data_IF_430445336217
#
_entry.id   IF_430445336217
#
_cell.length_a   1.000
_cell.length_b   1.000
_cell.length_c   1.000
_cell.angle_alpha   90.00
_cell.angle_beta   90.00
_cell.angle_gamma   90.00
#
_symmetry.space_group_name_H-M   'P 1'
#
loop_
_entity.id
_entity.type
_entity.pdbx_description
1 polymer ?
#
# COMPACT_ATOMS: atom_id res chain seq x y z
N UNK A 1 -65.93 -15.11 5.42
CA UNK A 1 -66.54 -14.30 4.84
C UNK A 1 -66.28 -12.35 5.14
N UNK A 2 -65.42 -11.70 3.93
CA UNK A 2 -65.96 -10.40 3.51
C UNK A 2 -64.78 -10.12 2.39
N UNK A 3 -65.53 -10.15 1.47
CA UNK A 3 -64.70 -9.18 0.05
C UNK A 3 -64.79 -7.85 0.66
N UNK A 4 -64.02 -7.35 -0.15
CA UNK A 4 -64.29 -6.01 -1.25
C UNK A 4 -62.49 -5.20 -0.76
N UNK A 5 -62.10 -3.92 -1.83
CA UNK A 5 -62.29 -4.28 -3.06
C UNK A 5 -60.64 -3.24 -4.06
N UNK A 6 -61.02 -3.38 -5.32
CA UNK A 6 -59.76 -2.80 -5.65
C UNK A 6 -60.04 -1.20 -5.70
N UNK A 7 -59.22 -0.66 -5.91
CA UNK A 7 -59.09 0.56 -7.00
C UNK A 7 -57.85 1.07 -7.65
N UNK A 8 -57.52 0.73 -8.95
CA UNK A 8 -56.96 1.43 -9.71
C UNK A 8 -56.76 2.91 -9.50
N UNK A 9 -55.68 3.75 -9.77
CA UNK A 9 -55.68 5.06 -10.75
C UNK A 9 -54.71 4.89 -11.69
N UNK A 10 -54.91 5.13 -12.78
CA UNK A 10 -53.76 6.02 -13.95
C UNK A 10 -53.67 6.96 -13.96
N UNK A 11 -52.60 7.35 -14.00
CA UNK A 11 -52.04 8.75 -14.59
C UNK A 11 -51.26 8.55 -15.57
N UNK A 12 -51.42 9.14 -16.96
CA UNK A 12 -50.99 9.56 -17.94
C UNK A 12 -50.40 10.54 -18.01
N UNK A 13 -48.58 11.09 -18.63
CA UNK A 13 -48.68 12.48 -18.74
C UNK A 13 -47.29 12.34 -19.48
N UNK A 14 -47.54 12.77 -20.57
CA UNK A 14 -46.29 12.32 -21.93
C UNK A 14 -46.07 13.59 -21.81
N UNK A 15 -44.61 14.38 -21.83
CA UNK A 15 -44.30 15.50 -23.23
C UNK A 15 -42.78 15.09 -23.68
N UNK A 16 -42.99 15.26 -24.81
CA UNK A 16 -41.85 15.53 -25.57
C UNK A 16 -41.36 16.68 -25.50
N UNK A 17 -39.88 17.14 -25.78
CA UNK A 17 -39.37 17.83 -26.52
C UNK A 17 -38.22 17.67 -27.13
N UNK A 18 -38.34 17.66 -28.19
CA UNK A 18 -36.77 17.18 -29.69
C UNK A 18 -36.44 18.37 -29.83
N UNK A 19 -35.08 18.98 -29.48
CA UNK A 19 -34.18 20.18 -30.43
C UNK A 19 -32.92 19.42 -31.07
N UNK A 20 -32.97 19.31 -32.06
CA UNK A 20 -32.16 18.41 -33.18
C UNK A 20 -31.21 19.93 -33.47
N UNK A 21 -29.93 20.09 -33.49
CA UNK A 21 -29.17 21.10 -34.24
C UNK A 21 -27.83 19.89 -34.92
N UNK A 22 -27.84 20.81 -36.31
CA UNK A 22 -26.70 20.07 -37.22
C UNK A 22 -25.42 20.30 -36.87
N UNK A 23 -24.64 18.88 -37.27
CA UNK A 23 -23.49 18.66 -38.40
C UNK A 23 -22.91 20.36 -38.57
N UNK A 24 -21.02 20.14 -38.86
CA UNK A 24 -20.18 20.30 -39.68
C UNK A 24 -18.71 19.05 -39.58
N UNK A 25 -18.85 19.03 -40.84
CA UNK A 25 -18.38 17.93 -40.99
C UNK A 25 -16.58 18.75 -41.44
N UNK A 26 -15.32 18.28 -40.35
CA UNK A 26 -14.14 18.52 -41.15
C UNK A 26 -13.07 16.90 -41.37
N UNK A 27 -13.55 16.34 -42.39
CA UNK A 27 -12.37 15.41 -42.39
C UNK A 27 -10.70 16.02 -42.40
N UNK A 28 -9.57 15.69 -41.68
CA UNK A 28 -8.37 15.04 -42.32
C UNK A 28 -7.62 14.35 -41.68
N UNK A 29 -6.97 13.79 -42.53
CA UNK A 29 -6.02 12.31 -42.51
C UNK A 29 -5.45 11.93 -41.00
N UNK A 30 -5.48 10.00 -41.68
CA UNK A 30 -4.59 9.41 -40.59
C UNK A 30 -3.38 10.18 -40.80
N UNK A 31 -2.40 9.53 -39.54
CA UNK A 31 -1.08 9.82 -39.49
C UNK A 31 -0.97 7.97 -38.41
N UNK A 32 -0.48 7.08 -38.63
CA UNK A 32 -0.18 6.05 -38.51
C UNK A 32 1.29 6.10 -37.43
N UNK A 33 0.60 6.43 -35.83
CA UNK A 33 1.99 6.19 -35.39
C UNK A 33 1.59 4.93 -34.08
N UNK A 34 1.87 3.48 -34.18
CA UNK A 34 1.58 2.66 -33.50
C UNK A 34 2.82 2.72 -32.66
N UNK A 35 2.65 3.31 -31.32
CA UNK A 35 3.23 3.35 -30.17
C UNK A 35 2.80 2.36 -29.34
N UNK A 36 3.43 1.37 -29.07
CA UNK A 36 2.95 0.40 -28.51
C UNK A 36 3.68 0.55 -27.03
N UNK A 37 2.99 0.99 -26.33
CA UNK A 37 2.77 1.38 -24.63
C UNK A 37 2.99 -0.18 -24.26
N UNK A 38 4.34 -0.12 -23.63
CA UNK A 38 4.82 -1.53 -22.99
C UNK A 38 4.15 -0.73 -21.33
N UNK A 39 3.12 -1.45 -20.67
CA UNK A 39 3.02 -1.00 -19.48
C UNK A 39 3.53 -2.35 -18.85
N UNK A 40 4.58 -2.23 -17.97
CA UNK A 40 5.88 -2.61 -16.74
C UNK A 40 4.51 -2.35 -15.63
N UNK A 41 4.04 -3.59 -15.59
CA UNK A 41 3.98 -4.27 -14.11
C UNK A 41 4.46 -4.04 -12.96
N UNK A 42 4.36 -2.81 -12.17
CA UNK A 42 5.49 -3.32 -11.09
C UNK A 42 4.40 -3.47 -9.81
N UNK A 43 4.94 -4.51 -8.80
CA UNK A 43 4.51 -4.47 -7.69
C UNK A 43 3.74 -3.63 -6.70
N UNK A 44 2.91 -4.22 -6.38
CA UNK A 44 1.83 -2.88 -5.27
C UNK A 44 3.05 -2.53 -4.26
N UNK A 45 3.95 -3.53 -3.93
CA UNK A 45 5.32 -2.69 -2.73
C UNK A 45 5.73 -1.98 -2.71
N UNK A 46 6.46 -1.91 -4.22
CA UNK A 46 7.82 -1.35 -4.34
C UNK A 46 7.30 0.16 -5.26
N UNK A 47 6.32 0.92 -5.47
CA UNK A 47 6.34 2.16 -6.06
C UNK A 47 5.90 2.93 -5.16
N UNK A 48 7.58 3.41 -3.82
CA UNK A 48 7.64 4.41 -3.34
C UNK A 48 8.24 5.37 -4.15
N UNK A 49 7.90 6.25 -4.87
CA UNK A 49 8.96 7.07 -5.66
C UNK A 49 9.10 8.53 -4.24
N UNK A 50 10.88 8.43 -3.94
CA UNK A 50 11.04 9.13 -3.21
C UNK A 50 11.29 10.40 -4.18
N UNK A 51 10.39 11.03 -4.59
CA UNK A 51 10.96 12.34 -5.12
C UNK A 51 10.80 13.54 -3.76
N UNK A 52 12.18 14.39 -3.39
CA UNK A 52 12.63 15.13 -2.22
C UNK A 52 11.88 16.40 -2.94
N UNK A 53 10.26 16.74 -2.20
CA UNK A 53 10.38 18.79 -2.49
C UNK A 53 11.43 18.94 -2.60
N UNK A 54 12.35 20.16 -3.99
CA UNK A 54 13.16 20.35 -3.23
C UNK A 54 13.06 22.04 -1.95
N UNK A 55 13.92 21.73 -1.93
CA UNK A 55 14.36 23.12 -0.89
C UNK A 55 14.83 24.02 -1.43
N UNK A 56 14.55 25.24 -1.19
CA UNK A 56 15.14 26.56 -1.99
C UNK A 56 16.68 26.61 -1.16
N UNK A 57 17.48 26.06 -2.29
CA UNK A 57 19.06 26.16 -1.37
C UNK A 57 19.53 27.43 -2.13
N UNK A 58 20.08 28.32 -1.27
CA UNK A 58 21.08 29.66 -1.39
C UNK A 58 22.16 29.15 -2.17
N UNK A 59 23.11 29.98 -3.35
CA UNK A 59 23.92 29.85 -3.52
C UNK A 59 24.94 30.10 -2.77
N UNK A 60 25.73 29.06 -2.64
CA UNK A 60 26.87 28.81 -1.62
C UNK A 60 28.46 28.89 -2.17
N UNK A 61 29.04 29.57 -1.74
CA UNK A 61 30.51 29.50 -1.77
C UNK A 61 31.11 27.97 -2.35
N UNK A 62 32.42 27.42 -2.88
CA UNK A 62 32.65 26.53 -2.98
C UNK A 62 33.44 26.25 -1.52
N UNK A 63 34.06 26.90 -0.93
CA UNK A 63 34.36 26.95 0.77
C UNK A 63 33.64 26.33 1.63
N UNK A 64 31.97 26.94 1.56
CA UNK A 64 31.59 26.75 2.12
C UNK A 64 30.61 24.87 2.09
N UNK A 65 31.04 24.49 1.15
CA UNK A 65 30.43 23.61 0.41
C UNK A 65 31.48 22.27 1.02
N UNK A 66 32.73 22.48 0.68
CA UNK A 66 33.71 21.84 1.31
C UNK A 66 33.53 21.88 3.05
N UNK A 67 33.51 22.86 3.84
CA UNK A 67 33.50 22.63 5.02
C UNK A 67 32.28 21.84 5.44
N UNK A 68 30.69 22.10 4.72
CA UNK A 68 30.17 21.44 5.14
C UNK A 68 30.31 19.82 4.76
N UNK A 69 30.99 18.96 3.98
CA UNK A 69 31.43 17.83 3.52
C UNK A 69 32.08 17.65 4.81
N UNK A 70 33.14 18.14 5.47
CA UNK A 70 33.95 17.93 6.20
C UNK A 70 33.34 17.56 7.45
N UNK A 71 32.31 18.63 7.63
CA UNK A 71 31.48 18.66 8.80
C UNK A 71 30.62 17.33 8.95
N UNK A 72 29.62 17.15 7.58
CA UNK A 72 29.36 15.61 7.60
C UNK A 72 29.68 14.66 7.82
N UNK A 73 30.95 14.24 7.10
CA UNK A 73 31.71 13.07 7.00
C UNK A 73 32.08 12.94 8.59
N UNK A 74 32.05 14.01 9.50
CA UNK A 74 32.58 13.64 11.01
C UNK A 74 31.15 13.53 11.94
N UNK A 75 29.99 13.61 10.76
CA UNK A 75 29.08 12.95 12.42
C UNK A 75 28.42 12.02 12.23
N UNK A 76 27.85 11.08 12.96
CA UNK A 76 27.44 10.15 13.50
C UNK A 76 25.71 10.30 13.78
N UNK A 77 24.98 10.28 13.06
CA UNK A 77 23.40 10.29 13.43
C UNK A 77 23.10 8.67 14.09
N UNK A 78 22.33 8.92 14.91
CA UNK A 78 21.49 7.45 15.53
C UNK A 78 20.03 8.04 15.63
N UNK A 79 19.63 6.76 15.41
CA UNK A 79 18.01 7.14 16.28
C UNK A 79 17.83 6.01 17.56
N UNK A 80 17.94 7.06 18.18
CA UNK A 80 17.78 6.27 19.84
C UNK A 80 16.37 6.23 20.58
N UNK A 81 15.39 6.99 20.02
CA UNK A 81 13.92 6.14 20.40
C UNK A 81 12.91 6.38 19.22
N UNK A 82 11.82 5.50 19.16
CA UNK A 82 11.19 5.62 17.99
C UNK A 82 9.95 5.32 18.96
N UNK A 83 8.45 5.25 18.68
CA UNK A 83 7.26 4.70 18.65
C UNK A 83 7.25 3.33 19.12
N UNK A 84 6.29 3.21 20.17
CA UNK A 84 6.87 1.58 20.15
C UNK A 84 5.15 0.75 20.53
N UNK A 85 4.26 1.84 20.64
CA UNK A 85 2.90 1.12 20.39
C UNK A 85 2.50 0.97 18.73
N UNK A 86 2.16 -0.05 18.19
CA UNK A 86 1.35 -0.24 16.99
C UNK A 86 0.17 1.09 16.76
N UNK A 87 0.85 2.27 15.84
CA UNK A 87 -0.21 3.02 14.91
C UNK A 87 -1.25 2.61 13.93
N UNK A 88 -2.40 3.17 13.96
CA UNK A 88 -3.62 2.77 13.16
C UNK A 88 -3.74 4.02 12.61
N UNK A 89 -4.11 4.33 11.18
CA UNK A 89 -4.58 5.21 10.68
C UNK A 89 -5.89 6.23 11.62
N UNK A 90 -5.86 7.65 11.22
CA UNK A 90 -5.96 8.42 12.41
C UNK A 90 -5.99 8.38 14.12
N UNK A 91 -4.86 7.45 13.97
CA UNK A 91 -4.69 7.72 15.60
C UNK A 91 -3.09 8.78 15.60
N UNK A 92 -3.24 9.24 16.95
CA UNK A 92 -1.63 9.96 17.32
C UNK A 92 -0.44 8.44 17.65
N UNK A 93 0.63 8.80 16.90
CA UNK A 93 2.01 8.22 17.54
C UNK A 93 2.01 8.54 19.08
N UNK A 94 2.13 7.23 19.66
CA UNK A 94 2.83 7.57 21.24
C UNK A 94 3.75 8.48 21.68
N UNK A 95 5.13 8.20 21.04
CA UNK A 95 6.22 8.97 21.18
C UNK A 95 6.58 9.11 19.99
N UNK A 96 7.46 10.35 20.35
CA UNK A 96 8.44 11.36 19.28
C UNK A 96 9.66 9.87 18.83
N UNK A 97 9.79 10.69 17.53
CA UNK A 97 11.43 9.98 17.13
C UNK A 97 12.55 10.74 17.84
N UNK A 98 13.43 10.07 18.36
CA UNK A 98 14.47 11.06 19.11
C UNK A 98 16.14 10.33 18.04
N UNK A 99 16.59 11.17 17.49
CA UNK A 99 17.81 11.11 17.04
C UNK A 99 19.01 12.29 17.63
N UNK A 100 19.82 11.24 17.65
CA UNK A 100 20.73 12.09 18.49
C UNK A 100 22.53 12.36 17.54
N UNK A 101 22.74 13.25 17.29
CA UNK A 101 23.58 13.64 16.50
C UNK A 101 24.60 13.93 17.23
N UNK A 102 26.01 13.17 16.92
CA UNK A 102 27.34 13.57 17.52
C UNK A 102 28.32 13.88 15.97
N UNK A 103 28.89 14.93 16.63
CA UNK A 103 30.13 15.42 15.93
C UNK A 103 31.88 15.13 16.12
N UNK A 104 32.77 15.21 16.03
CA UNK A 104 34.10 14.93 16.61
C UNK A 104 34.21 15.77 18.11
N UNK A 105 33.47 16.68 18.47
CA UNK A 105 34.33 17.50 19.00
C UNK A 105 32.81 16.74 20.54
N UNK A 106 32.24 15.86 20.84
CA UNK A 106 30.72 16.12 21.05
C UNK A 106 29.66 16.48 20.71
N UNK A 107 28.71 16.56 21.25
CA UNK A 107 26.91 16.66 20.62
C UNK A 107 26.94 17.94 19.84
N UNK A 108 26.64 17.59 18.29
CA UNK A 108 26.15 18.63 17.59
C UNK A 108 25.03 19.15 17.69
N UNK A 109 25.92 20.47 18.46
CA UNK A 109 24.21 21.65 18.84
C UNK A 109 24.24 22.58 17.45
N UNK A 110 22.89 23.06 17.55
CA UNK A 110 22.63 23.82 16.58
C UNK A 110 22.77 22.96 14.85
N UNK A 111 22.50 21.53 14.69
CA UNK A 111 22.54 21.79 13.37
C UNK A 111 21.25 21.37 12.81
N UNK A 112 20.91 21.82 11.42
CA UNK A 112 19.88 21.71 10.79
C UNK A 112 19.69 20.37 10.28
N UNK A 113 18.63 19.79 10.78
CA UNK A 113 18.50 17.87 10.35
C UNK A 113 17.31 18.36 9.63
N UNK A 114 17.36 17.68 7.73
CA UNK A 114 15.86 17.46 7.53
C UNK A 114 15.21 15.71 7.79
N UNK A 115 14.36 15.90 8.28
CA UNK A 115 13.22 14.60 8.46
C UNK A 115 11.93 14.79 7.38
N UNK A 116 12.72 13.33 6.59
CA UNK A 116 11.65 13.06 5.42
C UNK A 116 10.94 12.18 6.00
N UNK A 117 9.08 12.40 5.73
CA UNK A 117 8.49 10.83 6.05
C UNK A 117 6.90 11.07 5.38
N UNK A 118 6.73 9.97 5.25
CA UNK A 118 5.09 9.92 4.66
C UNK A 118 4.22 10.64 4.86
N UNK A 119 3.48 11.86 4.20
CA UNK A 119 3.16 12.52 4.39
C UNK A 119 1.43 12.47 3.57
N UNK A 120 1.40 12.11 2.69
CA UNK A 120 0.13 11.41 1.58
C UNK A 120 0.30 10.26 1.53
N UNK A 121 -0.79 9.94 0.93
CA UNK A 121 -1.20 8.53 -0.11
C UNK A 121 -2.20 8.89 -1.38
N UNK A 122 -1.78 8.70 -2.67
CA UNK A 122 -2.64 8.25 -3.74
C UNK A 122 -2.59 6.89 -4.55
N UNK A 123 -3.46 6.31 -4.14
CA UNK A 123 -3.99 4.82 -4.76
C UNK A 123 -2.58 4.28 -4.08
N UNK A 124 -1.46 3.75 -4.59
CA UNK A 124 -0.65 2.93 -4.22
C UNK A 124 0.81 4.05 -4.01
N UNK A 125 0.81 4.95 -4.34
CA UNK A 125 1.89 5.85 -4.48
C UNK A 125 1.89 6.95 -2.98
N UNK A 126 2.84 6.71 -2.47
CA UNK A 126 3.29 7.45 -0.94
C UNK A 126 4.04 8.82 -1.43
N UNK A 127 3.37 10.33 -0.83
CA UNK A 127 4.42 11.15 -1.24
C UNK A 127 5.25 11.20 0.30
N UNK A 128 6.50 11.99 -0.04
CA UNK A 128 6.94 12.54 1.40
C UNK A 128 7.18 14.58 1.65
N UNK A 129 6.80 14.20 2.87
CA UNK A 129 7.40 15.57 3.31
C UNK A 129 8.38 16.26 4.11
N UNK A 130 9.11 17.00 3.78
CA UNK A 130 10.30 17.22 4.65
C UNK A 130 10.22 18.55 5.50
N UNK A 131 10.82 18.18 6.78
CA UNK A 131 10.80 19.19 7.51
C UNK A 131 12.26 19.72 8.09
N UNK A 132 12.63 20.90 8.68
CA UNK A 132 13.78 20.79 8.89
C UNK A 132 14.10 20.89 10.36
N UNK A 133 14.44 20.82 11.49
CA UNK A 133 14.71 20.37 12.72
C UNK A 133 15.91 21.17 13.12
N UNK A 134 16.11 21.75 14.30
CA UNK A 134 17.50 21.96 15.05
C UNK A 134 17.99 21.39 15.91
N UNK A 135 18.96 20.71 16.02
CA UNK A 135 19.41 19.93 17.15
C UNK A 135 19.88 20.82 18.52
N UNK A 136 19.58 20.37 19.86
CA UNK A 136 20.04 21.17 20.93
C UNK A 136 21.24 21.32 21.47
N UNK A 137 21.28 21.77 22.45
CA UNK A 137 22.38 21.34 23.42
C UNK A 137 23.30 19.96 23.63
N UNK A 138 22.31 19.02 23.46
CA UNK A 138 22.44 17.63 23.79
C UNK A 138 22.81 16.75 22.34
N UNK A 139 22.77 17.84 21.23
CA UNK A 139 22.56 16.99 19.74
C UNK A 139 21.41 16.30 19.63
N UNK A 140 20.85 16.41 20.47
CA UNK A 140 19.32 15.81 19.87
C UNK A 140 18.34 16.55 19.07
N UNK A 141 17.07 15.77 18.16
CA UNK A 141 16.32 16.39 17.97
C UNK A 141 14.89 15.66 17.78
N UNK A 142 13.65 15.99 18.03
CA UNK A 142 12.57 15.31 18.41
C UNK A 142 11.56 15.74 17.49
N UNK A 143 11.37 14.10 16.72
CA UNK A 143 9.83 14.31 15.19
C UNK A 143 8.81 13.71 15.79
N UNK A 144 8.10 14.07 16.42
CA UNK A 144 6.29 13.54 16.75
C UNK A 144 5.77 13.56 15.24
N UNK A 145 5.55 12.70 14.33
CA UNK A 145 4.69 12.65 13.31
C UNK A 145 3.04 13.32 14.20
N UNK A 146 2.64 13.94 12.51
CA UNK A 146 0.95 13.82 12.82
C UNK A 146 0.25 12.82 12.58
N UNK A 147 -1.20 12.90 12.98
CA UNK A 147 -1.74 11.29 12.66
C UNK A 147 -2.29 11.57 11.28
N UNK A 148 -1.70 10.54 10.75
CA UNK A 148 -2.10 10.50 9.12
C UNK A 148 -3.43 9.81 8.65
N UNK A 149 -4.00 10.23 8.17
CA UNK A 149 -5.15 9.49 7.40
C UNK A 149 -4.99 8.16 6.71
N UNK A 150 -3.96 7.55 6.68
CA UNK A 150 -3.71 6.39 5.60
C UNK A 150 -2.84 5.80 6.44
N UNK A 151 -2.65 4.55 5.81
CA UNK A 151 -2.21 2.79 6.28
C UNK A 151 -1.35 3.03 5.22
N UNK A 152 -0.03 3.04 5.98
CA UNK A 152 1.64 2.86 5.40
C UNK A 152 2.51 1.79 6.30
N UNK A 153 3.32 1.36 5.33
CA UNK A 153 4.74 0.30 5.50
C UNK A 153 5.83 1.70 5.33
N UNK A 154 6.62 2.00 5.79
CA UNK A 154 7.67 3.16 5.16
C UNK A 154 8.67 3.23 6.14
N UNK A 155 9.43 4.39 5.36
CA UNK A 155 10.54 5.06 6.79
C UNK A 155 10.40 6.03 7.28
N UNK A 156 10.88 6.15 8.04
CA UNK A 156 11.16 8.16 8.12
C UNK A 156 12.83 7.89 7.81
N UNK A 157 13.12 9.18 7.40
CA UNK A 157 14.54 9.45 7.13
C UNK A 157 15.57 10.92 7.69
N UNK A 158 16.12 10.63 8.19
CA UNK A 158 16.54 11.64 9.04
C UNK A 158 18.56 12.02 8.49
N UNK A 159 18.43 13.21 8.05
CA UNK A 159 20.14 13.42 7.32
C UNK A 159 19.80 15.23 7.58
N UNK A 160 21.51 15.57 7.49
CA UNK A 160 21.55 16.88 7.52
C UNK A 160 21.27 17.81 6.67
N UNK A 161 20.89 18.98 6.34
CA UNK A 161 20.14 19.87 5.78
C UNK A 161 21.20 19.96 4.68
N UNK A 162 20.66 19.80 3.52
CA UNK A 162 22.18 20.23 2.38
C UNK A 162 22.02 21.67 2.36
N UNK A 163 23.32 22.40 2.35
CA UNK A 163 23.57 23.96 2.44
C UNK A 163 23.39 24.30 0.53
N UNK A 164 23.74 23.68 -0.13
CA UNK A 164 23.37 24.12 -1.74
C UNK A 164 22.19 22.93 -2.61
N UNK A 165 21.98 23.10 -3.68
CA UNK A 165 21.34 22.29 -4.47
C UNK A 165 22.17 20.81 -5.16
N UNK A 166 24.16 21.16 -5.06
CA UNK A 166 25.27 20.65 -5.60
C UNK A 166 24.69 19.49 -5.31
N UNK A 167 24.74 18.55 -6.35
CA UNK A 167 24.62 16.90 -6.20
C UNK A 167 25.50 16.15 -5.11
N UNK A 168 26.87 16.73 -5.07
CA UNK A 168 27.88 16.23 -4.32
C UNK A 168 27.33 16.37 -2.56
N UNK A 169 26.97 17.84 -2.05
CA UNK A 169 26.44 17.88 -0.90
C UNK A 169 25.03 17.32 -0.85
N UNK A 170 24.20 17.39 -1.94
CA UNK A 170 23.02 16.04 -1.24
C UNK A 170 23.41 14.96 -1.44
N UNK A 171 24.17 14.59 -1.90
CA UNK A 171 24.97 13.25 -1.35
C UNK A 171 25.74 12.82 -0.77
N UNK A 172 26.58 13.79 -0.10
CA UNK A 172 27.11 13.43 1.11
C UNK A 172 26.15 13.84 2.61
N UNK A 173 25.00 14.55 2.43
CA UNK A 173 23.76 14.48 3.49
C UNK A 173 23.10 13.10 3.45
N UNK A 174 22.75 12.44 2.43
CA UNK A 174 21.86 11.21 2.15
C UNK A 174 23.19 10.35 2.75
N UNK A 175 24.57 10.39 2.54
CA UNK A 175 25.01 9.19 3.01
C UNK A 175 25.18 9.42 4.59
N UNK A 176 25.23 10.12 5.08
CA UNK A 176 25.32 10.55 6.66
C UNK A 176 23.74 10.03 7.27
N UNK A 177 23.03 9.53 6.38
CA UNK A 177 21.58 10.27 6.58
C UNK A 177 21.14 8.35 7.71
N UNK A 178 20.33 8.61 9.01
CA UNK A 178 19.76 7.08 9.78
C UNK A 178 18.49 7.54 9.19
N UNK A 179 17.51 5.81 8.96
CA UNK A 179 16.36 5.46 9.00
C UNK A 179 15.84 4.61 10.33
N UNK A 180 14.83 5.17 10.14
CA UNK A 180 13.59 4.30 11.12
C UNK A 180 12.34 4.02 10.57
N UNK A 181 11.87 2.77 10.60
CA UNK A 181 10.58 2.35 10.47
C UNK A 181 9.32 3.49 10.75
N UNK A 182 8.97 3.83 9.95
CA UNK A 182 6.86 4.62 9.87
C UNK A 182 6.21 3.59 9.61
N UNK A 183 5.35 2.99 10.67
CA UNK A 183 4.55 1.93 10.27
C UNK A 183 2.69 2.60 10.63
N UNK A 184 2.27 2.86 9.79
CA UNK A 184 1.02 2.90 10.33
C UNK A 184 -0.37 1.82 9.83
N UNK A 185 -0.95 1.07 10.15
CA UNK A 185 -1.90 -0.31 9.98
C UNK A 185 -3.23 0.61 9.69
N UNK A 186 -3.91 -0.09 8.88
CA UNK A 186 -5.10 0.33 8.36
C UNK A 186 -6.14 0.17 9.84
N UNK A 187 -7.06 1.40 10.10
CA UNK A 187 -8.28 1.07 11.13
C UNK A 187 -8.98 0.37 10.84
N UNK A 188 -9.16 -0.07 9.75
CA UNK A 188 -10.17 -1.49 9.46
C UNK A 188 -9.74 -2.77 10.09
N UNK A 189 -8.78 -3.05 9.78
CA UNK A 189 -7.89 -4.17 10.58
C UNK A 189 -7.94 -4.02 12.42
N UNK A 190 -8.61 -3.12 13.12
CA UNK A 190 -9.03 -3.26 14.60
C UNK A 190 -10.29 -3.90 14.49
N UNK A 191 -10.64 -4.28 15.69
CA UNK A 191 -12.33 -4.87 16.02
C UNK A 191 -12.86 -3.74 15.83
N UNK A 192 -14.15 -4.52 14.41
CA UNK A 192 -14.57 -5.76 15.20
C UNK A 192 -13.84 -6.96 13.71
N UNK A 193 -12.54 -6.43 13.42
CA UNK A 193 -12.22 -7.03 12.35
C UNK A 193 -12.81 -7.67 10.86
N UNK A 194 -12.26 -8.48 10.54
CA UNK A 194 -12.47 -9.05 8.96
C UNK A 194 -13.12 -10.22 8.84
N UNK A 195 -13.78 -10.69 7.58
CA UNK A 195 -13.89 -11.87 6.88
C UNK A 195 -13.49 -11.81 5.57
N UNK A 196 -13.13 -13.44 5.19
CA UNK A 196 -12.08 -13.36 4.12
C UNK A 196 -13.10 -14.67 3.26
N UNK A 197 -13.55 -13.97 2.03
CA UNK A 197 -14.21 -15.09 0.69
C UNK A 197 -12.63 -15.49 -0.42
N UNK A 198 -11.75 -15.72 -0.14
CA UNK A 198 -10.41 -15.77 -0.82
C UNK A 198 -10.48 -17.35 -1.01
N UNK A 199 -10.12 -17.42 -2.01
CA UNK A 199 -9.88 -19.25 -2.38
C UNK A 199 -8.58 -19.37 -2.82
N UNK A 200 -8.06 -20.84 -3.24
CA UNK A 200 -7.10 -21.49 -4.08
C UNK A 200 -8.01 -21.76 -5.13
N UNK A 201 -6.67 -21.57 -6.09
CA UNK A 201 -7.28 -22.61 -7.17
C UNK A 201 -6.06 -23.26 -8.02
N UNK A 202 -6.13 -24.89 -8.23
CA UNK A 202 -5.35 -25.80 -9.03
C UNK A 202 -5.17 -25.26 -10.25
N UNK A 203 -3.77 -25.97 -11.17
CA UNK A 203 -3.57 -25.57 -12.54
C UNK A 203 -4.79 -25.65 -13.91
N UNK A 204 -5.73 -26.15 -13.29
CA UNK A 204 -6.67 -26.11 -14.24
C UNK A 204 -7.31 -24.87 -14.03
N UNK A 205 -7.48 -24.06 -13.28
CA UNK A 205 -8.03 -22.88 -12.85
C UNK A 205 -9.59 -22.94 -12.46
N UNK A 206 -9.95 -24.54 -11.43
CA UNK A 206 -10.84 -24.73 -10.02
C UNK A 206 -10.65 -24.25 -8.66
N UNK A 207 -11.56 -24.20 -8.24
CA UNK A 207 -11.59 -23.47 -6.78
C UNK A 207 -11.61 -24.96 -6.21
N UNK A 208 -10.53 -24.55 -5.35
CA UNK A 208 -10.00 -26.01 -4.35
C UNK A 208 -10.57 -26.16 -3.34
N UNK A 209 -9.96 -24.86 -2.18
CA UNK A 209 -9.97 -24.37 -0.66
C UNK A 209 -9.94 -23.27 -0.12
N UNK A 210 -10.59 -22.93 0.50
CA UNK A 210 -10.62 -21.38 1.27
C UNK A 210 -9.02 -21.12 1.89
N UNK A 211 -8.49 -19.96 1.14
CA UNK A 211 -6.76 -19.92 1.60
C UNK A 211 -7.03 -19.75 2.83
N UNK A 212 -6.44 -20.86 3.10
CA UNK A 212 -5.99 -20.91 4.61
C UNK A 212 -4.33 -20.66 5.12
N UNK A 213 -3.43 -20.15 3.51
CA UNK A 213 -2.33 -19.62 4.57
C UNK A 213 -2.54 -18.54 4.22
N UNK A 214 -3.62 -17.67 3.63
CA UNK A 214 -3.57 -16.17 3.80
C UNK A 214 -4.57 -16.09 5.80
N UNK A 215 -5.04 -16.60 5.77
CA UNK A 215 -5.92 -16.51 7.19
C UNK A 215 -4.95 -16.72 8.25
N UNK A 216 -3.77 -17.72 8.17
CA UNK A 216 -3.11 -17.78 9.32
C UNK A 216 -1.95 -16.74 9.08
N UNK A 217 -1.39 -15.86 7.60
CA UNK A 217 -0.60 -14.85 7.52
C UNK A 217 -0.73 -13.42 8.17
N UNK A 218 -2.41 -13.54 7.69
CA UNK A 218 -2.99 -12.16 8.58
C UNK A 218 -3.06 -12.48 9.77
N UNK A 219 -3.65 -13.50 10.62
CA UNK A 219 -3.30 -13.80 12.11
C UNK A 219 -2.16 -13.77 12.92
N UNK A 220 -1.09 -13.83 12.19
CA UNK A 220 0.12 -14.22 12.17
C UNK A 220 0.91 -12.36 12.91
N UNK A 221 0.27 -11.61 11.63
CA UNK A 221 0.46 -9.95 11.66
C UNK A 221 -0.57 -9.45 12.45
N UNK A 222 -1.19 -9.92 12.98
CA UNK A 222 -2.31 -9.45 14.32
C UNK A 222 -3.17 -9.12 14.10
N UNK A 223 -3.91 -9.27 12.78
CA UNK A 223 -5.39 -9.16 12.36
C UNK A 223 -6.05 -10.51 12.66
N UNK A 224 -7.35 -10.41 13.53
CA UNK A 224 -8.29 -11.38 13.30
C UNK A 224 -9.16 -11.64 12.33
N UNK A 225 -8.68 -12.29 11.83
CA UNK A 225 -10.09 -12.73 11.00
C UNK A 225 -10.65 -14.14 10.30
N UNK A 226 -11.77 -13.99 10.25
CA UNK A 226 -12.14 -15.58 9.94
C UNK A 226 -12.89 -15.89 8.51
N UNK A 227 -12.81 -16.75 8.08
CA UNK A 227 -13.92 -17.10 6.88
C UNK A 227 -14.81 -16.47 7.09
N UNK A 228 -15.24 -16.14 5.41
CA UNK A 228 -16.59 -15.67 5.31
C UNK A 228 -17.36 -16.62 5.14
N UNK A 229 -18.74 -16.79 6.14
CA UNK A 229 -20.04 -17.56 5.85
C UNK A 229 -20.68 -18.00 4.17
N UNK A 230 -20.43 -17.34 3.70
CA UNK A 230 -20.37 -17.84 2.20
C UNK A 230 -19.63 -19.05 1.37
N UNK A 231 -19.77 -19.68 1.50
CA UNK A 231 -18.96 -21.24 0.74
C UNK A 231 -18.99 -21.29 -0.46
N UNK A 232 -20.31 -21.14 -1.27
CA UNK A 232 -20.83 -21.71 -2.57
C UNK A 232 -19.34 -20.89 -3.48
N UNK A 233 -19.22 -22.31 -4.21
CA UNK A 233 -18.24 -21.25 -5.01
C UNK A 233 -18.82 -20.95 -6.72
N UNK A 234 -19.77 -20.95 -6.75
CA UNK A 234 -20.59 -20.29 -7.79
C UNK A 234 -20.70 -18.89 -7.75
N UNK A 235 -20.28 -18.13 -6.39
CA UNK A 235 -19.90 -16.39 -6.15
C UNK A 235 -18.49 -16.34 -6.76
N UNK A 236 -17.58 -17.03 -7.65
CA UNK A 236 -16.53 -16.47 -8.57
C UNK A 236 -16.80 -15.67 -9.90
N UNK A 237 -18.35 -15.84 -10.07
CA UNK A 237 -18.91 -15.09 -11.32
C UNK A 237 -19.75 -14.21 -11.19
N UNK A 238 -19.74 -14.14 -9.84
CA UNK A 238 -20.37 -12.93 -9.38
C UNK A 238 -19.64 -11.90 -9.22
N UNK A 239 -20.58 -10.44 -9.39
CA UNK A 239 -20.11 -9.25 -8.97
C UNK A 239 -19.36 -9.18 -7.18
N UNK A 240 -18.30 -8.01 -6.76
CA UNK A 240 -18.28 -7.47 -5.87
C UNK A 240 -19.59 -7.35 -5.18
N UNK A 241 -20.23 -6.55 -5.42
CA UNK A 241 -21.47 -6.17 -4.61
C UNK A 241 -22.54 -7.15 -4.99
N UNK A 242 -22.74 -8.29 -5.47
CA UNK A 242 -23.33 -9.60 -5.26
C UNK A 242 -22.76 -10.38 -4.05
N UNK A 243 -21.77 -10.33 -3.98
CA UNK A 243 -20.97 -10.82 -3.16
C UNK A 243 -20.80 -10.54 -1.33
N UNK A 244 -20.59 -8.93 -1.35
CA UNK A 244 -20.46 -8.03 -0.52
C UNK A 244 -22.36 -7.99 0.03
N UNK A 245 -23.63 -8.31 -0.70
CA UNK A 245 -24.70 -8.52 -0.68
C UNK A 245 -25.51 -10.22 0.37
N UNK A 246 -24.40 -10.82 -0.23
CA UNK A 246 -24.66 -12.07 0.10
C UNK A 246 -24.25 -12.48 1.43
N UNK A 247 -22.61 -11.96 1.92
CA UNK A 247 -22.14 -11.57 3.56
C UNK A 247 -22.74 -10.95 4.70
N UNK A 248 -22.99 -9.43 3.98
CA UNK A 248 -23.81 -9.39 4.49
C UNK A 248 -25.26 -9.11 5.02
N UNK A 249 -26.28 -10.18 4.54
CA UNK A 249 -27.10 -10.29 4.72
C UNK A 249 -27.38 -11.33 5.56
N UNK A 250 -26.16 -12.30 6.06
CA UNK A 250 -26.37 -13.57 7.21
C UNK A 250 -25.39 -12.55 8.29
N UNK A 251 -24.19 -11.10 8.04
CA UNK A 251 -23.32 -11.07 9.28
C UNK A 251 -23.88 -9.38 9.40
N UNK A 252 -24.78 -8.75 8.62
CA UNK A 252 -24.68 -7.43 8.72
C UNK A 252 -23.10 -6.75 9.50
N UNK A 253 -23.62 -5.75 9.92
CA UNK A 253 -22.61 -4.87 10.15
C UNK A 253 -21.35 -5.39 11.50
N UNK A 254 -21.32 -6.72 11.34
CA UNK A 254 -20.49 -7.51 12.79
C UNK A 254 -19.14 -7.42 12.32
N UNK A 255 -18.52 -6.77 11.09
CA UNK A 255 -17.28 -7.20 10.43
C UNK A 255 -16.97 -5.54 10.08
N UNK A 256 -15.55 -4.72 10.55
CA UNK A 256 -15.38 -4.00 9.72
C UNK A 256 -15.26 -3.65 8.25
N UNK A 257 -14.66 -4.88 7.28
CA UNK A 257 -13.86 -5.50 6.17
C UNK A 257 -14.38 -6.71 5.66
N UNK A 258 -14.75 -6.86 4.32
CA UNK A 258 -14.72 -8.14 3.64
C UNK A 258 -13.28 -8.11 2.33
N UNK A 259 -12.47 -9.45 2.91
CA UNK A 259 -11.99 -10.03 1.64
C UNK A 259 -12.41 -10.57 0.57
N UNK A 260 -12.54 -10.16 -0.96
CA UNK A 260 -12.77 -10.86 -1.94
C UNK A 260 -11.44 -11.64 -2.48
N UNK A 261 -10.74 -12.60 -2.65
CA UNK A 261 -9.80 -13.10 -3.90
C UNK A 261 -9.78 -14.11 -4.32
N UNK A 262 -8.79 -14.43 -4.60
CA UNK A 262 -8.17 -15.76 -5.03
C UNK A 262 -6.68 -15.71 -5.58
N UNK A 263 -6.20 -16.81 -5.44
CA UNK A 263 -4.71 -17.47 -5.59
C UNK A 263 -4.95 -18.12 -6.48
N UNK A 264 -4.33 -18.37 -7.96
CA UNK A 264 -4.30 -18.83 -9.24
C UNK A 264 -2.98 -18.97 -9.75
N UNK A 265 -2.93 -20.29 -11.13
CA UNK A 265 -1.31 -19.93 -11.20
C UNK A 265 -1.31 -18.77 -12.86
N UNK A 266 -0.72 -18.22 -12.76
CA UNK A 266 0.01 -17.29 -13.35
C UNK A 266 -0.07 -18.05 -14.79
N UNK A 267 0.63 -19.17 -14.57
CA UNK A 267 0.98 -20.06 -16.09
C UNK A 267 1.46 -21.42 -15.29
N UNK A 268 1.40 -22.52 -16.47
CA UNK A 268 1.71 -24.09 -16.11
C UNK A 268 3.16 -23.62 -15.27
N UNK A 269 3.34 -24.76 -13.73
CA UNK A 269 4.15 -24.89 -13.48
C UNK A 269 5.48 -25.12 -14.63
N UNK A 270 6.58 -24.73 -14.17
CA UNK A 270 7.80 -25.20 -14.60
C UNK A 270 8.64 -26.26 -14.28
N UNK A 271 9.08 -27.18 -14.85
CA UNK A 271 10.28 -28.26 -14.40
C UNK A 271 11.22 -28.36 -15.12
N UNK A 272 12.19 -28.32 -14.17
CA UNK A 272 13.66 -28.35 -15.06
C UNK A 272 14.42 -29.77 -14.66
N UNK A 273 14.38 -30.92 -15.37
CA UNK A 273 14.82 -32.18 -15.42
C UNK A 273 16.32 -31.97 -14.96
N UNK A 274 17.27 -31.03 -15.26
CA UNK A 274 18.52 -30.90 -15.89
C UNK A 274 18.67 -30.73 -14.12
N UNK A 275 18.33 -29.50 -12.90
CA UNK A 275 18.51 -29.42 -11.95
C UNK A 275 17.46 -29.83 -10.78
N UNK A 276 16.64 -31.34 -11.26
CA UNK A 276 15.98 -31.62 -10.55
C UNK A 276 14.90 -30.57 -9.78
N UNK A 277 14.64 -29.45 -10.08
CA UNK A 277 13.53 -28.47 -9.33
C UNK A 277 12.36 -28.22 -10.28
N UNK A 278 10.96 -27.80 -9.73
CA UNK A 278 10.19 -27.26 -10.17
C UNK A 278 10.05 -25.89 -9.78
N UNK A 279 9.12 -24.51 -10.85
CA UNK A 279 9.39 -23.23 -10.54
C UNK A 279 7.52 -23.01 -10.50
N UNK A 280 7.09 -22.46 -9.78
CA UNK A 280 5.48 -22.10 -9.56
C UNK A 280 5.51 -20.60 -9.65
N UNK A 281 4.72 -20.06 -10.24
CA UNK A 281 4.48 -18.38 -10.24
C UNK A 281 2.80 -18.71 -10.00
N UNK A 282 2.10 -18.00 -9.17
CA UNK A 282 1.15 -17.64 -8.55
C UNK A 282 0.51 -16.36 -9.03
N UNK A 283 -0.31 -15.94 -8.96
CA UNK A 283 -1.16 -14.53 -8.97
C UNK A 283 -2.35 -14.35 -7.78
N UNK A 284 -2.32 -13.43 -6.85
CA UNK A 284 -3.49 -13.10 -5.97
C UNK A 284 -4.12 -11.83 -6.54
N UNK A 285 -5.81 -12.15 -7.33
CA UNK A 285 -6.26 -10.76 -6.77
C UNK A 285 -7.18 -10.42 -5.64
N UNK A 286 -6.74 -9.57 -5.20
CA UNK A 286 -7.25 -9.18 -3.94
C UNK A 286 -8.26 -8.21 -3.82
N UNK A 287 -9.40 -8.33 -3.33
CA UNK A 287 -10.36 -6.86 -3.24
C UNK A 287 -10.72 -6.48 -1.89
N UNK A 288 -10.42 -5.18 -1.30
CA UNK A 288 -11.12 -5.38 0.05
C UNK A 288 -12.60 -4.67 0.43
N UNK A 289 -13.49 -4.78 0.89
CA UNK A 289 -14.75 -3.93 0.84
C UNK A 289 -15.15 -3.87 2.18
N UNK A 290 -15.50 -2.47 2.24
CA UNK A 290 -15.91 -1.93 3.53
C UNK A 290 -17.36 -2.85 4.06
N UNK A 291 -17.63 -3.64 4.84
CA UNK A 291 -18.98 -3.68 5.41
C UNK A 291 -19.64 -3.25 5.81
N UNK A 292 -20.04 -1.76 6.21
CA UNK A 292 -20.84 -0.72 6.61
C UNK A 292 -21.61 -0.62 5.53
N UNK A 293 -21.05 0.01 3.98
CA UNK A 293 -21.66 0.44 3.33
C UNK A 293 -20.85 -0.14 1.47
N UNK A 294 -20.48 -1.11 1.48
CA UNK A 294 -20.20 -1.78 0.26
C UNK A 294 -19.21 -1.52 -0.39
N UNK A 295 -18.87 -0.54 -0.24
CA UNK A 295 -17.50 0.22 -0.89
C UNK A 295 -16.48 -0.23 -0.71
N UNK A 296 -15.53 -0.63 -2.15
CA UNK A 296 -14.26 -1.07 -2.75
C UNK A 296 -13.26 -0.24 -1.85
N UNK A 297 -12.85 -0.04 -1.10
CA UNK A 297 -11.63 0.32 0.20
C UNK A 297 -10.32 0.14 -0.74
N UNK A 298 -10.29 -1.12 -0.94
CA UNK A 298 -8.41 -1.72 -1.61
C UNK A 298 -8.94 -2.61 -2.89
N UNK A 299 -8.07 -2.40 -3.70
CA UNK A 299 -8.03 -3.15 -4.92
C UNK A 299 -6.64 -3.65 -5.19
N UNK A 300 -5.96 -4.76 -5.44
CA UNK A 300 -4.36 -5.48 -5.96
C UNK A 300 -4.27 -6.78 -6.59
N UNK A 301 -3.84 -6.55 -7.73
CA UNK A 301 -3.18 -7.58 -8.16
C UNK A 301 -1.90 -7.61 -8.06
N UNK A 302 -1.12 -9.18 -7.24
CA UNK A 302 -0.04 -9.37 -6.62
C UNK A 302 0.37 -10.47 -7.32
N UNK A 303 1.86 -11.00 -7.87
CA UNK A 303 2.34 -11.76 -8.09
C UNK A 303 3.56 -12.17 -7.29
N UNK A 304 3.86 -13.38 -7.30
CA UNK A 304 5.09 -14.05 -6.75
C UNK A 304 5.65 -15.97 -7.41
N UNK A 305 6.71 -16.12 -7.42
CA UNK A 305 7.06 -16.81 -8.10
C UNK A 305 8.08 -17.39 -6.76
N UNK A 306 7.74 -19.10 -6.64
CA UNK A 306 9.24 -20.17 -6.17
C UNK A 306 9.76 -21.45 -6.86
N UNK A 307 10.77 -21.50 -6.59
CA UNK A 307 11.48 -22.79 -6.90
C UNK A 307 11.59 -23.72 -5.95
N UNK A 308 11.42 -24.93 -5.95
CA UNK A 308 12.15 -26.11 -5.57
C UNK A 308 12.10 -27.34 -5.73
N UNK A 309 12.53 -28.13 -5.10
CA UNK A 309 12.91 -29.75 -5.64
C UNK A 309 11.69 -30.40 -6.31
N UNK A 310 10.40 -29.92 -5.74
CA UNK A 310 9.23 -30.63 -6.18
C UNK A 310 8.28 -29.53 -6.98
N UNK A 311 7.04 -29.82 -7.47
CA UNK A 311 6.06 -28.71 -8.03
C UNK A 311 5.18 -28.39 -6.79
N UNK A 312 5.40 -29.80 -5.80
CA UNK A 312 4.25 -29.11 -4.58
C UNK A 312 5.02 -28.31 -3.77
N UNK A 313 6.57 -28.55 -3.16
CA UNK A 313 7.04 -27.56 -2.38
C UNK A 313 7.10 -26.44 -3.50
N UNK A 314 7.08 -26.10 -4.35
CA UNK A 314 7.53 -24.96 -5.14
C UNK A 314 6.48 -24.16 -4.96
N UNK A 315 5.02 -24.64 -5.08
CA UNK A 315 3.72 -24.09 -4.81
C UNK A 315 3.58 -24.26 -3.08
N UNK A 316 3.67 -24.58 -2.14
CA UNK A 316 3.45 -24.33 -0.85
C UNK A 316 4.33 -22.86 -0.62
N UNK A 317 5.53 -23.08 -0.90
CA UNK A 317 6.74 -21.88 -0.83
C UNK A 317 6.07 -20.67 -1.45
N UNK A 318 5.34 -20.79 -2.48
CA UNK A 318 5.28 -19.84 -3.33
C UNK A 318 3.52 -19.37 -2.43
N UNK A 319 2.67 -20.31 -2.38
CA UNK A 319 1.58 -19.68 -1.78
C UNK A 319 1.85 -19.11 -0.09
N UNK A 320 2.52 -19.15 0.45
CA UNK A 320 3.26 -18.98 2.14
C UNK A 320 3.77 -17.48 1.41
N UNK A 321 4.71 -17.28 0.28
CA UNK A 321 5.61 -15.96 0.17
C UNK A 321 4.16 -14.76 -0.56
N UNK A 322 3.51 -15.26 -1.39
CA UNK A 322 2.44 -14.48 -1.85
C UNK A 322 1.57 -14.16 -1.02
N UNK A 323 0.93 -14.83 -0.05
CA UNK A 323 0.48 -15.04 0.64
C UNK A 323 0.54 -13.67 1.76
N UNK A 324 2.22 -13.64 2.53
CA UNK A 324 2.72 -12.63 3.43
C UNK A 324 2.80 -11.57 2.20
N UNK A 325 2.95 -11.23 1.58
CA UNK A 325 2.53 -10.33 0.55
C UNK A 325 1.50 -9.20 0.20
N UNK A 326 -0.17 -10.25 0.17
CA UNK A 326 -0.98 -10.58 0.44
C UNK A 326 -1.54 -9.55 1.87
N UNK A 327 -0.93 -10.12 2.58
CA UNK A 327 -0.92 -9.30 4.41
C UNK A 327 -0.40 -8.09 4.17
N UNK A 328 0.52 -7.92 3.63
CA UNK A 328 1.04 -6.34 3.91
C UNK A 328 0.23 -5.67 2.92
N UNK A 329 -0.30 -5.78 1.76
CA UNK A 329 -1.34 -5.11 0.87
C UNK A 329 -2.85 -4.86 1.95
N UNK A 330 -3.04 -5.85 2.37
CA UNK A 330 -4.24 -5.30 3.00
C UNK A 330 -4.29 -4.95 3.99
N UNK A 331 -3.11 -5.18 5.10
CA UNK A 331 -3.08 -4.55 6.11
C UNK A 331 -2.42 -2.63 6.00
N UNK A 332 -1.76 -2.62 5.01
CA UNK A 332 -1.23 -1.04 4.74
C UNK A 332 -1.93 -0.43 3.23
N UNK A 333 -2.67 -1.52 2.51
CA UNK A 333 -3.24 -0.55 1.44
C UNK A 333 -4.71 -0.20 1.77
N UNK A 334 -5.59 -0.88 2.49
CA UNK A 334 -6.75 -0.15 2.89
C UNK A 334 -6.89 1.38 3.47
#
# INVERSE_FOLDING_TARGET
>A
MIKTKITELLFIGASLSVLASCATTKAVEKTDSSTTIIEEEIPAVEKIKKEPKQISVQNTSNQQEIAFKDLVDSLELKVTSRPTKTVYSNKNFDSPYIVTVTGKDGPAKDLDITVSYPSARTNDTVTFNNIQLKTDSEGKIAFKPEKTGFAVKSEVTFYPTPISSNSNIVQASYNAAVKAPYIVKSSYVTYPYGILYVYDFNEKGRPTTNNFTLLQSLRNAGVSVGNSPVSDTSYFNKSVSELYTANHNIVGNMYNFLVIGSFKYAEPAVENAEKSTATVKLVADITCVDMKNGNVIYKTTLEESATDKTKWNAEQKCRKLLAEKATDAIIYGM
#
